data_IF_299766427315
#
_entry.id   IF_299766427315
#
_cell.length_a   1.000
_cell.length_b   1.000
_cell.length_c   1.000
_cell.angle_alpha   90.00
_cell.angle_beta   90.00
_cell.angle_gamma   90.00
#
_symmetry.space_group_name_H-M   'P 1'
#
loop_
_entity.id
_entity.type
_entity.pdbx_description
1 polymer ?
#
# COMPACT_ATOMS: atom_id res chain seq x y z
N UNK A 1 38.90 -9.93 17.18
CA UNK A 1 38.01 -9.63 18.24
C UNK A 1 36.91 -9.08 17.75
N UNK A 2 35.28 -9.93 19.10
CA UNK A 2 34.26 -10.05 17.81
C UNK A 2 33.62 -8.67 18.81
N UNK A 3 32.52 -8.27 17.95
CA UNK A 3 31.74 -7.23 18.50
C UNK A 3 31.46 -7.07 20.12
N UNK A 4 31.12 -8.71 20.41
CA UNK A 4 30.61 -8.71 21.97
C UNK A 4 31.90 -8.60 22.50
N UNK A 5 33.14 -8.79 22.34
CA UNK A 5 34.24 -8.84 23.37
C UNK A 5 34.73 -7.29 23.15
N UNK A 6 34.50 -6.79 22.24
CA UNK A 6 34.66 -4.86 22.06
C UNK A 6 33.84 -4.08 23.37
N UNK A 7 31.95 -5.06 23.08
CA UNK A 7 31.38 -4.15 24.24
C UNK A 7 31.68 -4.37 25.89
N UNK A 8 31.98 -5.94 25.89
CA UNK A 8 32.13 -6.30 27.21
C UNK A 8 33.48 -5.78 27.58
N UNK A 9 34.67 -5.27 27.18
CA UNK A 9 35.59 -4.26 27.72
C UNK A 9 34.88 -2.72 28.11
N UNK A 10 34.44 -2.47 26.73
CA UNK A 10 33.79 -0.92 26.95
C UNK A 10 32.52 -0.74 28.44
N UNK A 11 31.86 -1.88 28.63
CA UNK A 11 31.04 -2.32 29.98
C UNK A 11 31.97 -2.30 31.15
N UNK A 12 32.98 -3.16 30.91
CA UNK A 12 34.04 -3.30 31.82
C UNK A 12 34.42 -1.63 32.33
N UNK A 13 34.96 -1.05 31.20
CA UNK A 13 35.67 0.52 31.38
C UNK A 13 34.57 1.51 32.21
N UNK A 14 33.33 1.09 32.02
CA UNK A 14 32.43 2.00 32.68
C UNK A 14 31.98 1.68 34.13
N UNK A 15 32.67 0.60 35.00
CA UNK A 15 32.46 0.13 35.95
C UNK A 15 31.43 -0.58 36.20
N UNK A 16 31.19 -1.74 34.84
CA UNK A 16 30.00 -2.68 35.57
C UNK A 16 30.61 -3.53 36.32
N UNK A 17 29.75 -4.27 36.81
CA UNK A 17 30.16 -5.94 37.22
C UNK A 17 29.82 -6.99 36.13
N UNK A 18 31.47 -7.94 35.88
CA UNK A 18 30.60 -8.81 35.01
C UNK A 18 29.36 -9.79 34.66
N UNK A 19 28.79 -9.42 35.89
CA UNK A 19 27.29 -10.31 36.44
C UNK A 19 26.23 -9.62 35.38
N UNK A 20 26.50 -8.03 35.60
CA UNK A 20 25.72 -7.10 35.37
C UNK A 20 25.72 -6.84 33.65
N UNK A 21 26.42 -6.76 32.89
CA UNK A 21 26.79 -6.95 31.60
C UNK A 21 25.43 -7.38 30.99
N UNK A 22 25.49 -8.83 30.72
CA UNK A 22 24.30 -9.89 30.53
C UNK A 22 22.82 -9.13 30.35
N UNK A 23 22.10 -8.44 31.67
CA UNK A 23 21.66 -7.88 32.04
C UNK A 23 21.25 -6.35 31.58
N UNK A 24 22.39 -5.81 30.91
CA UNK A 24 22.03 -4.46 30.38
C UNK A 24 21.81 -4.78 28.92
N UNK A 25 22.70 -5.74 28.10
CA UNK A 25 22.50 -6.57 26.95
C UNK A 25 20.84 -6.82 26.75
N UNK A 26 20.38 -7.28 27.32
CA UNK A 26 19.22 -7.67 27.65
C UNK A 26 18.25 -6.66 27.68
N UNK A 27 18.33 -5.52 28.58
CA UNK A 27 17.53 -4.23 28.44
C UNK A 27 17.78 -3.75 27.38
N UNK A 28 19.20 -3.69 26.42
CA UNK A 28 19.18 -3.02 25.19
C UNK A 28 18.50 -3.83 24.40
N UNK A 29 18.49 -4.98 24.35
CA UNK A 29 17.71 -5.61 23.37
C UNK A 29 15.98 -5.39 23.32
N UNK A 30 15.82 -5.54 24.69
CA UNK A 30 14.27 -4.82 24.81
C UNK A 30 13.82 -3.85 24.46
N UNK A 31 14.50 -2.37 25.08
CA UNK A 31 14.46 -1.27 24.43
C UNK A 31 14.78 -1.27 22.59
N UNK A 32 15.04 -1.81 22.31
CA UNK A 32 15.74 -1.61 20.77
C UNK A 32 13.66 -2.42 19.96
N UNK A 33 13.60 -3.04 20.59
CA UNK A 33 12.48 -4.02 19.88
C UNK A 33 11.28 -3.01 20.24
N UNK A 34 10.76 -3.08 21.71
CA UNK A 34 9.80 -1.86 22.01
C UNK A 34 9.67 -0.38 21.45
N UNK A 35 11.39 -0.34 20.96
CA UNK A 35 11.18 1.12 19.78
C UNK A 35 10.91 0.92 18.46
N UNK A 36 10.93 -0.56 18.11
CA UNK A 36 10.35 -0.51 16.49
C UNK A 36 9.08 -1.24 16.66
N UNK A 37 8.65 -1.86 17.79
CA UNK A 37 7.13 -1.94 18.01
C UNK A 37 6.46 -0.51 18.06
N UNK A 38 6.72 0.91 18.55
CA UNK A 38 6.17 2.28 18.53
C UNK A 38 6.37 2.52 17.54
N UNK A 39 7.26 2.40 16.53
CA UNK A 39 7.12 2.95 15.05
C UNK A 39 6.78 2.45 14.46
N UNK A 40 5.92 0.75 14.55
CA UNK A 40 5.09 0.11 14.07
C UNK A 40 3.56 1.10 14.04
N UNK A 41 4.00 1.30 15.35
CA UNK A 41 2.13 2.33 15.75
C UNK A 41 2.36 3.56 14.75
N UNK A 42 3.39 4.28 15.22
CA UNK A 42 3.27 5.49 14.83
C UNK A 42 3.23 5.37 13.12
N UNK A 43 3.56 4.17 12.23
CA UNK A 43 3.75 4.51 11.01
C UNK A 43 2.32 3.81 10.42
N UNK A 44 1.38 2.70 11.22
CA UNK A 44 0.24 2.67 11.20
C UNK A 44 -0.39 3.84 11.10
N UNK A 45 -0.75 4.89 11.92
CA UNK A 45 -1.44 6.24 12.11
C UNK A 45 -1.07 7.40 11.39
N UNK A 46 0.55 7.55 10.77
CA UNK A 46 0.56 8.71 9.82
C UNK A 46 1.44 8.46 9.01
N UNK A 47 1.70 7.14 8.57
CA UNK A 47 2.54 6.96 7.40
C UNK A 47 3.18 7.70 6.86
N UNK A 48 4.33 8.59 7.58
CA UNK A 48 4.86 9.17 6.79
C UNK A 48 5.51 9.03 5.96
N UNK A 49 5.93 7.76 5.67
CA UNK A 49 6.50 7.83 4.41
C UNK A 49 6.08 7.88 3.02
N UNK A 50 5.17 6.88 3.71
CA UNK A 50 3.84 6.65 2.42
C UNK A 50 3.65 8.30 1.98
N UNK A 51 3.46 9.05 3.11
CA UNK A 51 2.77 10.42 2.22
C UNK A 51 3.91 11.58 2.09
N UNK A 52 5.10 11.36 2.20
CA UNK A 52 6.03 11.61 1.83
C UNK A 52 6.58 11.50 0.38
N UNK A 53 6.52 10.06 0.21
CA UNK A 53 6.55 9.59 -1.24
C UNK A 53 5.83 9.53 -2.58
N UNK A 54 4.53 10.10 -1.60
CA UNK A 54 3.15 10.37 -2.89
C UNK A 54 3.22 11.91 -2.86
N UNK A 55 4.12 13.01 -2.30
CA UNK A 55 4.49 14.25 -2.62
C UNK A 55 5.55 14.34 -3.64
N UNK A 56 6.75 13.53 -2.97
CA UNK A 56 8.04 13.61 -4.19
C UNK A 56 7.94 13.02 -5.03
N UNK A 57 7.33 11.57 -5.37
CA UNK A 57 7.18 10.98 -6.43
C UNK A 57 5.67 9.90 -6.92
N UNK A 58 5.12 10.77 -7.43
CA UNK A 58 3.58 10.34 -8.01
C UNK A 58 4.07 9.43 -8.61
N UNK A 59 5.05 9.41 -10.37
CA UNK A 59 4.91 8.40 -11.12
C UNK A 59 5.45 6.99 -10.53
N UNK A 60 6.14 6.85 -9.37
CA UNK A 60 6.33 5.60 -8.78
C UNK A 60 5.15 5.14 -7.42
N UNK A 61 4.49 5.76 -7.30
CA UNK A 61 3.38 5.06 -7.03
C UNK A 61 2.19 5.01 -7.91
N UNK A 62 2.20 5.39 -9.43
CA UNK A 62 1.33 5.09 -10.52
C UNK A 62 1.90 4.21 -11.07
N UNK A 63 2.95 3.70 -10.87
CA UNK A 63 3.66 2.18 -11.62
C UNK A 63 3.67 1.32 -10.46
N UNK A 64 3.34 1.57 -8.88
CA UNK A 64 3.16 0.70 -8.23
C UNK A 64 1.40 -0.26 -8.32
N UNK A 65 1.21 -1.21 -8.73
CA UNK A 65 -0.20 -1.77 -8.63
C UNK A 65 -0.98 -1.17 -7.81
N UNK A 66 -0.82 -0.84 -6.65
CA UNK A 66 -1.32 -0.83 -5.49
C UNK A 66 -2.34 0.44 -5.57
N UNK A 67 -1.75 1.68 -6.28
CA UNK A 67 -2.36 2.89 -6.44
C UNK A 67 -3.33 2.85 -7.26
N UNK A 68 -2.97 2.01 -8.25
CA UNK A 68 -4.15 1.87 -9.56
C UNK A 68 -5.32 0.89 -8.93
N UNK A 69 -4.81 -0.13 -7.73
CA UNK A 69 -6.03 -0.89 -7.06
C UNK A 69 -6.56 -0.18 -6.70
N UNK A 70 -6.10 1.05 -5.89
CA UNK A 70 -7.32 1.91 -4.47
C UNK A 70 -7.78 2.85 -5.66
N UNK A 71 -7.49 3.44 -7.12
CA UNK A 71 -8.05 4.45 -7.93
C UNK A 71 -9.20 3.35 -8.15
N UNK A 72 -8.73 2.46 -8.71
CA UNK A 72 -9.88 1.08 -9.05
C UNK A 72 -10.83 0.90 -7.98
N UNK A 73 -11.29 0.93 -6.43
CA UNK A 73 -11.47 1.02 -5.53
C UNK A 73 -12.62 2.16 -5.95
N UNK A 74 -11.85 3.47 -5.79
CA UNK A 74 -12.92 4.49 -6.00
C UNK A 74 -13.45 4.85 -6.96
N UNK A 75 -13.06 4.40 -8.58
CA UNK A 75 -13.30 4.51 -9.28
C UNK A 75 -14.80 3.51 -9.72
N UNK A 76 -14.47 2.48 -9.55
CA UNK A 76 -15.75 1.35 -9.01
C UNK A 76 -17.02 2.09 -7.59
N UNK A 77 -16.83 2.18 -7.12
CA UNK A 77 -17.51 2.78 -5.76
C UNK A 77 -18.33 4.27 -6.38
N UNK A 78 -17.35 5.05 -6.95
CA UNK A 78 -18.03 5.86 -7.66
C UNK A 78 -18.90 5.90 -9.05
N UNK A 79 -18.59 4.60 -9.39
CA UNK A 79 -19.64 3.89 -10.32
C UNK A 79 -20.89 3.32 -10.15
N UNK A 80 -20.11 2.72 -8.63
CA UNK A 80 -21.72 2.40 -8.25
C UNK A 80 -22.74 3.28 -7.95
N UNK A 81 -22.24 4.31 -7.48
CA UNK A 81 -23.31 5.58 -6.70
C UNK A 81 -23.98 6.37 -8.12
N UNK A 82 -22.72 6.19 -9.18
CA UNK A 82 -23.67 6.64 -10.34
C UNK A 82 -24.29 6.13 -10.91
N UNK A 83 -24.55 4.34 -10.91
CA UNK A 83 -25.12 3.41 -11.70
C UNK A 83 -26.70 3.81 -10.45
N UNK A 84 -26.78 3.86 -8.96
CA UNK A 84 -27.91 3.88 -8.23
C UNK A 84 -28.19 5.14 -8.36
N UNK A 85 -27.93 6.05 -8.54
CA UNK A 85 -28.70 7.49 -8.83
C UNK A 85 -29.40 7.15 -10.24
N UNK A 86 -28.34 7.24 -11.02
CA UNK A 86 -29.21 6.78 -12.40
C UNK A 86 -30.79 5.90 -12.48
N UNK A 87 -30.19 4.65 -11.85
CA UNK A 87 -31.67 3.88 -11.64
C UNK A 87 -32.28 4.75 -10.81
N UNK A 88 -32.51 5.16 -9.59
CA UNK A 88 -32.96 6.33 -8.97
C UNK A 88 -34.02 6.91 -10.08
N UNK A 89 -33.50 7.47 -10.98
CA UNK A 89 -33.84 8.72 -11.67
C UNK A 89 -34.79 8.17 -13.12
N UNK A 90 -34.30 6.84 -13.57
CA UNK A 90 -34.75 6.19 -14.84
C UNK A 90 -35.18 5.40 -14.75
N UNK A 91 -35.44 4.61 -13.77
CA UNK A 91 -36.46 3.71 -13.34
C UNK A 91 -38.23 4.39 -13.59
N UNK A 92 -38.64 5.37 -12.95
CA UNK A 92 -39.87 6.09 -12.65
C UNK A 92 -39.86 6.56 -14.52
N UNK A 93 -39.05 6.82 -15.33
CA UNK A 93 -39.27 7.37 -16.66
C UNK A 93 -39.40 5.78 -17.28
N UNK A 94 -38.45 4.95 -17.41
CA UNK A 94 -38.50 3.22 -17.88
C UNK A 94 -40.06 3.19 -17.54
N UNK A 95 -40.58 3.15 -16.66
CA UNK A 95 -42.04 3.04 -15.98
C UNK A 95 -43.16 3.41 -16.82
N UNK A 96 -42.74 5.12 -16.61
CA UNK A 96 -44.30 5.39 -17.44
C UNK A 96 -43.67 5.31 -19.12
N UNK A 97 -42.72 4.92 -19.58
CA UNK A 97 -42.79 4.22 -21.18
C UNK A 97 -43.10 3.33 -21.44
N UNK A 98 -43.01 2.50 -20.75
CA UNK A 98 -43.59 0.94 -20.14
C UNK A 98 -45.48 1.25 -20.13
N UNK A 99 -45.85 1.92 -19.56
CA UNK A 99 -47.37 1.76 -18.84
C UNK A 99 -48.27 3.17 -20.42
N UNK A 100 -46.86 3.50 -21.01
CA UNK A 100 -47.78 4.47 -22.32
C UNK A 100 -47.77 3.66 -23.47
N UNK A 101 -47.02 3.08 -23.50
CA UNK A 101 -46.52 1.77 -24.49
C UNK A 101 -48.11 0.64 -24.25
N UNK A 102 -48.16 0.22 -23.24
CA UNK A 102 -49.18 -0.42 -22.92
C UNK A 102 -50.24 -0.08 -23.02
N UNK A 103 -50.67 1.71 -22.66
CA UNK A 103 -52.15 2.52 -23.38
C UNK A 103 -52.41 2.54 -25.17
N UNK A 104 -51.00 2.58 -25.48
CA UNK A 104 -50.74 2.77 -26.96
C UNK A 104 -51.32 1.48 -27.81
N UNK A 105 -50.85 0.57 -27.21
CA UNK A 105 -51.23 -0.39 -27.43
C UNK A 105 -52.80 -0.98 -27.18
N UNK A 106 -53.41 -0.36 -27.99
CA UNK A 106 -54.92 -0.92 -27.85
C UNK A 106 -55.41 -2.33 -28.30
N UNK A 107 -56.33 -3.18 -28.59
CA UNK A 107 -55.89 -4.40 -29.33
C UNK A 107 -55.94 -4.30 -31.43
N UNK A 108 -54.80 -3.75 -31.30
CA UNK A 108 -54.06 -3.65 -33.01
C UNK A 108 -54.21 -5.85 -33.47
N UNK A 109 -55.44 -5.44 -33.92
CA UNK A 109 -55.75 -6.92 -34.62
C UNK A 109 -54.90 -7.32 -35.52
N UNK A 110 -54.34 -8.20 -34.76
CA UNK A 110 -52.95 -8.70 -35.76
C UNK A 110 -53.48 -9.35 -37.50
N UNK A 111 -53.93 -8.19 -38.18
CA UNK A 111 -53.99 -8.13 -39.02
C UNK A 111 -52.56 -7.49 -40.11
N UNK A 112 -51.68 -8.77 -40.95
CA UNK A 112 -50.42 -8.86 -41.80
C UNK A 112 -49.25 -8.61 -41.26
N UNK A 113 -48.33 -9.17 -41.47
CA UNK A 113 -48.19 -10.01 -42.90
C UNK A 113 -46.35 -10.40 -42.27
N UNK A 114 -45.90 -11.47 -42.64
CA UNK A 114 -44.36 -11.64 -42.89
C UNK A 114 -44.28 -10.70 -43.12
N UNK A 115 -42.76 -10.01 -43.11
CA UNK A 115 -41.28 -9.86 -43.58
C UNK A 115 -40.12 -9.71 -42.68
N UNK A 116 -40.00 -10.97 -42.73
CA UNK A 116 -38.29 -10.99 -42.33
C UNK A 116 -37.31 -10.26 -42.98
N UNK A 117 -37.10 -8.86 -42.57
CA UNK A 117 -36.15 -8.29 -42.59
C UNK A 117 -34.83 -8.82 -41.93
N UNK A 118 -34.27 -9.38 -42.52
CA UNK A 118 -32.84 -9.79 -42.50
C UNK A 118 -31.55 -8.97 -42.16
N UNK A 119 -32.04 -8.61 -41.02
CA UNK A 119 -30.89 -6.88 -41.02
C UNK A 119 -29.67 -8.16 -40.29
N UNK A 120 -28.79 -7.42 -41.50
CA UNK A 120 -27.01 -7.95 -41.44
C UNK A 120 -26.56 -7.13 -40.90
N UNK A 121 -26.38 -7.86 -39.49
CA UNK A 121 -24.85 -7.28 -38.60
C UNK A 121 -24.16 -7.25 -39.44
N UNK A 122 -23.62 -6.10 -39.47
CA UNK A 122 -21.94 -5.59 -39.96
C UNK A 122 -21.56 -5.09 -38.45
N UNK A 123 -21.12 -6.05 -37.99
CA UNK A 123 -19.68 -6.27 -37.07
C UNK A 123 -18.55 -6.36 -37.66
N UNK A 124 -18.28 -3.99 -37.25
CA UNK A 124 -17.03 -4.08 -37.81
C UNK A 124 -16.16 -5.04 -36.99
N UNK A 125 -15.08 -5.48 -37.41
CA UNK A 125 -14.25 -6.33 -36.95
C UNK A 125 -12.77 -5.60 -37.26
N UNK A 126 -12.65 -4.48 -36.60
CA UNK A 126 -11.36 -3.40 -37.33
C UNK A 126 -11.48 -2.10 -36.18
N UNK A 127 -11.17 -2.21 -34.87
CA UNK A 127 -10.94 -0.61 -34.48
C UNK A 127 -10.35 -0.90 -32.72
N UNK A 128 -10.09 -2.19 -32.99
CA UNK A 128 -9.18 -1.75 -31.09
C UNK A 128 -7.40 -2.60 -31.23
N UNK A 129 -7.38 -3.28 -32.31
CA UNK A 129 -5.69 -3.88 -32.12
C UNK A 129 -4.71 -2.73 -32.83
N UNK A 130 -5.24 -1.65 -33.83
CA UNK A 130 -4.31 -1.25 -34.42
C UNK A 130 -4.11 0.34 -33.70
N UNK A 131 -5.06 0.90 -32.53
CA UNK A 131 -4.96 2.08 -32.08
C UNK A 131 -3.90 1.66 -30.47
N UNK A 132 -4.03 0.33 -29.99
CA UNK A 132 -2.95 0.12 -29.01
C UNK A 132 -1.61 0.09 -29.01
N UNK A 133 -1.49 -0.27 -30.41
CA UNK A 133 0.10 -0.23 -30.92
C UNK A 133 0.60 0.79 -31.37
N UNK A 134 0.00 1.66 -32.25
CA UNK A 134 0.04 3.52 -32.05
C UNK A 134 0.82 4.00 -30.97
N UNK A 135 -0.63 3.62 -29.91
CA UNK A 135 -0.20 4.52 -28.82
C UNK A 135 1.38 4.32 -28.05
N UNK A 136 1.39 2.62 -28.33
CA UNK A 136 2.55 2.15 -27.86
C UNK A 136 4.17 2.57 -28.13
N UNK A 137 3.74 3.03 -29.35
CA UNK A 137 4.97 3.62 -30.41
C UNK A 137 5.37 5.17 -29.92
N UNK A 138 4.29 5.96 -30.10
CA UNK A 138 4.31 7.40 -29.26
C UNK A 138 5.00 7.77 -27.98
N UNK A 139 4.57 7.04 -27.12
CA UNK A 139 5.11 7.01 -25.63
C UNK A 139 6.24 6.49 -25.39
N UNK A 140 7.20 5.47 -26.73
CA UNK A 140 8.59 5.24 -26.31
C UNK A 140 9.35 6.73 -26.89
N UNK A 141 9.39 7.44 -27.48
CA UNK A 141 9.92 8.69 -27.97
C UNK A 141 10.50 10.06 -27.05
N UNK A 142 9.15 10.15 -26.11
CA UNK A 142 9.62 11.25 -25.40
C UNK A 142 10.42 11.57 -23.59
N UNK A 143 10.84 9.89 -23.36
CA UNK A 143 11.58 9.99 -22.27
C UNK A 143 13.23 9.99 -22.68
N UNK A 144 13.47 11.53 -22.65
CA UNK A 144 14.73 12.08 -22.86
C UNK A 144 15.58 11.03 -21.66
N UNK A 145 16.55 9.80 -21.57
CA UNK A 145 17.29 9.58 -20.20
C UNK A 145 17.86 10.38 -19.43
N UNK A 146 16.98 11.02 -18.52
CA UNK A 146 17.40 12.13 -17.34
C UNK A 146 18.15 10.60 -16.51
N UNK A 147 19.46 10.91 -16.37
CA UNK A 147 19.70 9.81 -15.44
C UNK A 147 19.04 9.85 -13.97
N UNK A 148 18.27 8.83 -13.61
CA UNK A 148 17.85 9.24 -12.34
C UNK A 148 18.60 9.73 -11.33
N UNK A 149 18.62 10.45 -10.52
CA UNK A 149 19.49 10.92 -9.54
C UNK A 149 19.64 10.14 -7.90
N UNK A 150 20.96 10.06 -7.72
CA UNK A 150 20.79 9.30 -6.66
C UNK A 150 20.01 8.81 -5.53
N UNK A 151 18.87 9.64 -5.14
CA UNK A 151 18.00 9.74 -4.48
C UNK A 151 17.00 9.09 -5.08
N UNK A 152 16.30 9.37 -6.34
CA UNK A 152 15.59 8.52 -7.11
C UNK A 152 15.57 6.62 -7.00
N UNK A 153 17.09 6.92 -7.23
CA UNK A 153 17.78 5.54 -7.56
C UNK A 153 17.01 4.33 -5.89
N UNK A 154 17.71 5.18 -4.71
CA UNK A 154 17.74 4.81 -3.56
C UNK A 154 16.04 5.10 -2.87
N UNK A 155 15.00 6.10 -3.82
CA UNK A 155 13.71 5.37 -3.26
C UNK A 155 13.46 4.71 -4.15
N UNK A 156 13.48 4.22 -5.34
CA UNK A 156 13.30 2.97 -5.70
C UNK A 156 12.65 1.55 -4.74
N UNK A 157 14.84 1.72 -4.47
CA UNK A 157 15.26 0.26 -3.92
C UNK A 157 14.14 0.14 -2.58
N UNK A 158 14.05 1.34 -1.69
CA UNK A 158 13.47 1.42 -0.48
C UNK A 158 12.27 0.84 -1.30
N UNK A 159 11.53 1.29 -1.87
CA UNK A 159 9.93 0.89 -2.22
C UNK A 159 9.65 -0.70 -2.43
N UNK A 160 10.83 -0.92 -3.26
CA UNK A 160 11.13 -2.16 -4.06
C UNK A 160 10.99 -3.07 -2.25
N UNK A 161 12.13 -3.04 -1.02
CA UNK A 161 12.46 -3.51 -0.28
C UNK A 161 11.24 -3.42 0.61
N UNK A 162 10.44 -2.41 1.11
CA UNK A 162 8.97 -2.11 1.74
C UNK A 162 8.04 -2.92 0.88
N UNK A 163 7.89 -3.33 -0.56
CA UNK A 163 6.80 -4.09 -0.60
C UNK A 163 7.28 -5.58 -0.81
N UNK A 164 8.56 -5.82 -1.19
CA UNK A 164 8.77 -7.30 -0.92
C UNK A 164 8.40 -7.85 0.93
N UNK A 165 8.80 -6.77 2.09
CA UNK A 165 8.40 -6.86 3.17
C UNK A 165 7.04 -7.17 3.72
N UNK A 166 6.58 -6.07 3.06
CA UNK A 166 4.94 -6.22 3.11
C UNK A 166 4.16 -7.67 2.67
N UNK A 167 4.81 -8.25 1.58
CA UNK A 167 4.70 -9.50 0.97
C UNK A 167 4.71 -10.97 1.75
N UNK A 168 6.25 -10.58 2.46
CA UNK A 168 6.52 -11.52 3.59
C UNK A 168 5.87 -11.70 4.51
N UNK A 169 5.05 -10.78 5.13
CA UNK A 169 4.23 -10.46 6.27
C UNK A 169 2.83 -10.75 6.14
N UNK A 170 2.35 -10.54 4.94
CA UNK A 170 1.22 -11.28 4.02
C UNK A 170 0.81 -12.59 3.75
N UNK A 171 2.11 -13.14 3.62
CA UNK A 171 1.85 -14.50 3.61
C UNK A 171 2.28 -14.91 4.94
N UNK A 172 2.57 -14.67 5.50
CA UNK A 172 2.88 -15.01 7.29
C UNK A 172 1.33 -15.02 8.03
N UNK A 173 1.04 -16.17 8.29
CA UNK A 173 -0.02 -16.92 9.04
C UNK A 173 -0.08 -15.90 10.52
N UNK A 174 1.23 -16.05 11.11
CA UNK A 174 1.59 -15.36 12.37
C UNK A 174 1.20 -13.60 12.24
N UNK A 175 1.76 -13.14 11.49
CA UNK A 175 1.44 -11.95 11.13
C UNK A 175 -0.28 -11.16 10.67
N UNK A 176 -0.61 -12.82 10.42
CA UNK A 176 -2.43 -12.38 9.66
C UNK A 176 -3.02 -12.31 11.06
N UNK A 177 -2.82 -13.16 12.07
CA UNK A 177 -3.43 -13.33 13.26
C UNK A 177 -3.38 -11.93 13.80
N UNK A 178 -1.98 -11.55 14.10
CA UNK A 178 -1.53 -10.37 14.62
C UNK A 178 -2.45 -8.80 14.30
N UNK A 179 -2.86 -8.72 13.26
CA UNK A 179 -3.23 -7.81 12.33
C UNK A 179 -5.03 -8.03 12.56
N UNK A 180 -5.37 -9.06 12.45
CA UNK A 180 -7.05 -9.32 12.73
C UNK A 180 -7.44 -9.98 13.69
N UNK A 181 -6.87 -10.72 14.65
CA UNK A 181 -6.99 -10.58 16.43
C UNK A 181 -7.15 -9.02 17.19
N UNK A 182 -5.72 -9.00 17.14
CA UNK A 182 -4.98 -8.06 18.24
C UNK A 182 -5.35 -6.51 17.46
N UNK A 183 -5.39 -6.07 16.59
CA UNK A 183 -5.38 -4.52 15.91
C UNK A 183 -6.31 -4.19 15.01
N UNK A 184 -7.29 -5.42 14.60
CA UNK A 184 -8.81 -5.33 13.92
C UNK A 184 -7.99 -4.50 12.48
N UNK A 185 -6.89 -4.28 12.04
CA UNK A 185 -6.73 -3.67 10.81
C UNK A 185 -6.19 -4.35 9.80
N UNK A 186 -6.96 -4.02 8.24
CA UNK A 186 -6.38 -4.24 6.76
C UNK A 186 -4.83 -5.25 7.11
N UNK A 187 -4.97 -6.20 7.00
CA UNK A 187 -3.54 -6.68 6.65
C UNK A 187 -2.36 -6.21 5.82
N UNK A 188 -2.85 -5.67 5.01
CA UNK A 188 -2.26 -5.13 3.83
C UNK A 188 -1.33 -3.64 4.03
N UNK A 189 -2.42 -2.75 5.03
CA UNK A 189 -1.90 -1.33 5.98
C UNK A 189 -1.22 -1.71 6.75
N UNK A 190 -1.25 -3.15 7.66
CA UNK A 190 -0.15 -3.32 8.74
C UNK A 190 1.10 -3.59 8.04
N UNK A 191 1.09 -4.91 6.85
CA UNK A 191 2.34 -4.78 6.48
C UNK A 191 3.17 -3.73 5.83
N UNK A 192 2.44 -2.72 4.88
CA UNK A 192 3.12 -1.17 4.78
C UNK A 192 3.74 -1.10 6.12
N UNK A 193 2.79 -0.50 6.92
CA UNK A 193 3.15 0.19 8.48
C UNK A 193 4.71 -0.94 9.01
N UNK A 194 4.68 -2.06 8.86
CA UNK A 194 5.85 -2.73 9.11
C UNK A 194 6.81 -2.48 8.18
N UNK A 195 7.08 -2.52 6.96
CA UNK A 195 7.50 -1.76 5.83
C UNK A 195 8.67 -0.63 6.49
N UNK A 196 7.53 0.21 6.21
CA UNK A 196 7.71 1.51 7.02
C UNK A 196 8.85 1.71 8.10
N UNK A 197 8.16 1.25 8.86
CA UNK A 197 8.90 1.00 10.29
C UNK A 197 10.19 0.40 10.60
N UNK A 198 10.66 -0.73 9.93
CA UNK A 198 11.69 -1.29 9.64
C UNK A 198 13.02 -0.05 8.85
N UNK A 199 11.94 0.36 7.48
CA UNK A 199 13.29 1.96 6.84
C UNK A 199 13.76 2.95 8.46
N UNK A 200 12.10 3.54 8.92
CA UNK A 200 12.55 4.64 10.04
C UNK A 200 13.33 4.00 11.01
N UNK A 201 13.09 2.98 11.28
CA UNK A 201 13.78 2.12 12.46
C UNK A 201 15.25 2.43 12.29
N UNK A 202 15.73 1.69 11.12
CA UNK A 202 17.07 1.51 10.27
C UNK A 202 17.68 3.23 10.32
N UNK A 203 16.93 4.12 9.79
CA UNK A 203 17.52 5.24 10.19
C UNK A 203 17.72 6.07 11.07
N UNK A 204 16.56 5.97 12.52
CA UNK A 204 16.34 6.50 13.60
C UNK A 204 18.02 5.49 14.33
N UNK A 205 17.80 4.14 14.24
CA UNK A 205 18.91 3.70 14.60
C UNK A 205 20.43 3.99 15.30
N UNK A 206 20.88 4.62 14.14
CA UNK A 206 22.02 5.32 14.13
C UNK A 206 21.91 6.76 15.52
N UNK A 207 21.56 6.91 16.10
CA UNK A 207 21.01 7.72 16.87
C UNK A 207 20.30 7.50 18.60
N UNK A 208 19.23 6.67 17.90
CA UNK A 208 18.68 5.63 19.31
C UNK A 208 19.53 4.68 19.54
N UNK A 209 20.19 3.58 18.90
CA UNK A 209 21.40 2.42 19.93
C UNK A 209 22.08 3.57 20.94
N UNK A 210 22.67 4.44 20.80
CA UNK A 210 23.96 5.11 21.70
C UNK A 210 22.75 5.57 22.92
N UNK A 211 21.70 6.51 22.30
CA UNK A 211 21.22 7.36 23.53
C UNK A 211 20.18 5.94 24.20
N UNK A 212 19.87 4.62 23.93
CA UNK A 212 18.98 3.71 24.87
C UNK A 212 20.31 3.00 25.44
N UNK A 213 21.79 2.60 24.69
CA UNK A 213 23.00 1.73 25.50
C UNK A 213 23.02 2.84 26.79
N UNK A 214 23.42 4.19 26.67
CA UNK A 214 23.32 5.03 27.61
C UNK A 214 22.53 5.60 28.53
N UNK A 215 21.56 5.24 28.35
CA UNK A 215 20.05 5.59 29.28
C UNK A 215 20.20 4.14 30.07
N UNK A 216 20.68 2.69 29.63
CA UNK A 216 20.52 1.55 30.54
C UNK A 216 22.10 1.51 31.10
N UNK A 217 23.02 1.71 30.57
CA UNK A 217 23.83 1.91 31.42
C UNK A 217 24.20 2.81 32.51
N UNK A 218 23.40 4.04 32.48
CA UNK A 218 23.02 4.68 33.41
C UNK A 218 22.13 4.69 34.76
N UNK A 219 21.05 3.47 33.85
CA UNK A 219 20.09 3.70 35.24
C UNK A 219 20.95 2.32 36.23
N UNK A 220 21.35 1.37 35.23
CA UNK A 220 22.37 0.20 36.40
C UNK A 220 23.13 1.07 37.47
N UNK A 221 24.06 1.79 36.64
CA UNK A 221 24.87 2.76 37.71
C UNK A 221 24.22 3.34 38.64
N UNK A 222 23.16 3.64 38.59
CA UNK A 222 22.06 4.65 39.26
C UNK A 222 21.57 3.47 40.63
N UNK A 223 20.97 2.39 40.33
CA UNK A 223 20.22 1.19 41.04
C UNK A 223 21.46 0.61 42.47
N UNK A 224 23.09 1.41 41.46
CA UNK A 224 23.61 0.79 42.73
C UNK A 224 24.01 1.42 43.58
#
# INVERSE_FOLDING_TARGET
>A
MGIKDRLTVYLGKQGLVPEDIPKVIGCFVAGKYITWFTMIGICMRFQPLRRTWCYFYPELLARSGVWRERQRGRLVEHRRRMFSWANERYEPLADRIKLQRSSNLGPRKWANGHHSHNGRNHQSPGGSAGEQQQQQHQDGRSHQRETPSFFKRYSVSMYKLMEKAAARVGDNKAWGFVSTRILHVNSRAFAFAVGESLVLFKLTFIFHAPLVLFTVVRAFQWWR
#
